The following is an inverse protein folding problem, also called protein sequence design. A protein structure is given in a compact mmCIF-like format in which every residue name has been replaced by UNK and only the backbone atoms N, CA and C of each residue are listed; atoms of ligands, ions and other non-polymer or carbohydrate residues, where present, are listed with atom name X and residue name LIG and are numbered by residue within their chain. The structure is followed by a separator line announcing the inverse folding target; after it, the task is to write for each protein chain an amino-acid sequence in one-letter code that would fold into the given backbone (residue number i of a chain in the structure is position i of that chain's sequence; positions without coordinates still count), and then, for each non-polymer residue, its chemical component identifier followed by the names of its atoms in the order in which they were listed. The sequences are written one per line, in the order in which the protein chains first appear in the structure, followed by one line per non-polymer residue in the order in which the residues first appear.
data_IF_958433092976
#
_entry.id   IF_958433092976
#
_cell.length_a   1.000
_cell.length_b   1.000
_cell.length_c   1.000
_cell.angle_alpha   90.00
_cell.angle_beta   90.00
_cell.angle_gamma   90.00
#
_symmetry.space_group_name_H-M   'P 1'
#
loop_
_entity.id
_entity.type
_entity.pdbx_description
1 polymer ?
#
# COMPACT_ATOMS: atom_id res chain seq x y z
N UNK A 1 12.11 -3.92 -4.33
CA UNK A 1 11.81 -3.60 -3.03
C UNK A 1 10.71 -3.99 -2.64
N UNK A 2 10.60 -4.74 -1.27
CA UNK A 2 9.28 -4.76 -0.21
C UNK A 2 9.65 -3.60 0.95
N UNK A 3 8.51 -3.14 0.88
CA UNK A 3 7.37 -2.35 1.48
C UNK A 3 6.68 -2.81 2.60
N UNK A 4 6.68 -2.99 3.85
CA UNK A 4 5.55 -3.51 4.64
C UNK A 4 5.62 -2.38 5.72
N UNK A 5 4.10 -2.08 6.46
CA UNK A 5 3.41 -0.84 7.33
C UNK A 5 2.55 -1.51 7.93
N UNK A 6 1.89 -0.89 9.22
CA UNK A 6 1.10 -1.32 9.97
C UNK A 6 0.25 -0.22 10.36
N UNK A 7 -0.51 0.38 10.49
CA UNK A 7 -1.45 1.42 10.89
C UNK A 7 -0.87 1.10 12.53
N UNK A 8 -0.87 2.66 13.44
CA UNK A 8 -0.38 2.75 14.95
C UNK A 8 -1.49 1.55 15.56
N UNK A 9 -0.67 1.04 16.31
CA UNK A 9 -1.06 0.01 17.62
C UNK A 9 -1.70 -1.09 16.44
N UNK A 10 -1.81 -1.64 15.72
CA UNK A 10 -1.80 -2.65 14.87
C UNK A 10 -3.50 -2.81 14.78
N UNK A 11 -4.03 -1.82 14.55
CA UNK A 11 -5.56 -1.61 14.36
C UNK A 11 -6.12 -2.37 13.09
N UNK A 12 -7.26 -3.05 13.60
CA UNK A 12 -7.84 -3.27 11.80
C UNK A 12 -8.37 -2.73 11.09
N UNK A 13 -8.09 -1.80 10.71
CA UNK A 13 -8.55 -0.40 10.18
C UNK A 13 -9.13 -0.55 8.59
N UNK A 14 -8.42 -1.55 8.52
CA UNK A 14 -8.67 -1.71 6.76
C UNK A 14 -9.65 -3.29 6.43
N UNK A 15 -10.37 -3.27 7.90
CA UNK A 15 -11.29 -4.12 7.66
C UNK A 15 -12.59 -4.18 7.00
N UNK A 16 -13.30 -3.37 6.60
CA UNK A 16 -14.49 -2.69 5.77
C UNK A 16 -13.96 -2.23 4.75
N UNK A 17 -14.34 -2.94 3.47
CA UNK A 17 -14.68 -3.11 2.03
C UNK A 17 -13.81 -1.89 1.20
N UNK A 18 -15.21 -0.71 1.99
CA UNK A 18 -14.54 0.69 1.52
C UNK A 18 -13.56 0.99 1.97
N UNK A 19 -12.85 1.00 3.08
CA UNK A 19 -11.77 1.74 3.56
C UNK A 19 -10.30 0.66 2.65
N UNK A 20 -10.01 -0.49 2.61
CA UNK A 20 -9.31 -1.04 2.28
C UNK A 20 -9.35 -0.25 0.59
N UNK A 21 -10.80 0.18 -0.06
CA UNK A 21 -10.51 0.31 -1.56
C UNK A 21 -9.83 1.82 -1.58
N UNK A 22 -10.41 2.49 -0.39
CA UNK A 22 -10.09 3.86 -0.28
C UNK A 22 -8.20 3.49 -0.27
N UNK A 23 -7.63 2.96 0.72
CA UNK A 23 -6.25 3.17 0.87
C UNK A 23 -5.80 2.56 -0.25
N UNK A 24 -6.14 1.45 -0.94
CA UNK A 24 -5.67 1.29 -2.20
C UNK A 24 -5.30 2.36 -3.11
N UNK A 25 -6.10 2.75 -3.57
CA UNK A 25 -6.56 3.53 -4.34
C UNK A 25 -5.18 5.20 -3.92
N UNK A 26 -5.51 5.78 -2.92
CA UNK A 26 -4.48 6.66 -2.33
C UNK A 26 -2.89 6.42 -2.64
N UNK A 27 -2.67 4.79 -2.45
CA UNK A 27 -1.29 3.94 -2.35
C UNK A 27 -1.24 4.11 -4.00
N UNK A 28 -2.02 3.63 -5.09
CA UNK A 28 -1.88 3.92 -6.39
C UNK A 28 -1.35 5.23 -7.11
N UNK A 29 -2.47 6.48 -6.20
CA UNK A 29 -1.99 7.90 -6.76
C UNK A 29 -0.82 8.27 -6.23
N UNK A 30 -0.55 8.06 -5.24
CA UNK A 30 1.22 8.49 -4.42
C UNK A 30 1.55 7.90 -5.52
N UNK A 31 1.76 6.35 -5.88
CA UNK A 31 3.05 5.93 -6.36
C UNK A 31 3.09 6.27 -8.11
N UNK A 32 2.37 6.64 -8.75
CA UNK A 32 1.70 7.67 -10.18
C UNK A 32 2.77 8.54 -10.01
N UNK A 33 2.08 9.41 -8.73
CA UNK A 33 2.59 10.66 -9.10
C UNK A 33 4.31 11.22 -8.35
N UNK A 34 4.82 10.06 -7.71
CA UNK A 34 6.80 9.94 -7.42
C UNK A 34 6.70 8.68 -9.03
N UNK A 35 6.10 8.62 -10.10
CA UNK A 35 6.77 7.90 -10.94
C UNK A 35 7.22 6.22 -10.31
N UNK A 36 6.49 6.04 -8.96
CA UNK A 36 7.17 4.40 -8.58
C UNK A 36 5.88 3.37 -9.61
N UNK A 37 6.75 2.39 -9.76
CA UNK A 37 5.58 1.39 -10.55
C UNK A 37 5.27 -0.12 -9.38
N UNK A 38 4.37 0.13 -9.00
CA UNK A 38 3.90 -0.50 -7.94
C UNK A 38 4.07 -2.60 -8.75
N UNK A 39 4.38 -3.36 -8.10
CA UNK A 39 4.81 -4.82 -8.73
C UNK A 39 3.23 -5.34 -8.15
N UNK A 40 3.17 -5.26 -6.76
CA UNK A 40 2.35 -5.99 -5.84
C UNK A 40 1.85 -4.94 -4.98
N UNK A 41 0.49 -5.20 -4.87
CA UNK A 41 0.07 -4.42 -3.86
C UNK A 41 -1.51 -4.99 -2.60
N UNK A 42 -0.97 -5.91 -1.56
CA UNK A 42 -1.97 -6.36 -0.59
C UNK A 42 -2.32 -6.00 0.43
N UNK A 43 -3.35 -5.19 0.77
CA UNK A 43 -4.31 -4.35 2.10
C UNK A 43 -4.55 -5.12 2.65
N UNK A 44 -3.94 -5.37 4.41
CA UNK A 44 -4.27 -6.87 4.71
C UNK A 44 -5.11 -5.78 5.81
N UNK A 45 -5.97 -6.11 6.94
CA UNK A 45 -6.56 -5.53 7.48
C UNK A 45 -6.47 -4.24 8.75
N UNK A 46 -4.86 -5.21 9.07
CA UNK A 46 -3.87 -4.50 10.23
C UNK A 46 -2.35 -3.83 9.32
N UNK A 47 -2.54 -4.05 8.41
CA UNK A 47 -0.99 -3.89 7.98
C UNK A 47 -1.12 -3.77 6.11
N UNK A 48 0.13 -3.44 5.52
CA UNK A 48 -0.25 -3.30 4.27
C UNK A 48 1.28 -4.03 3.64
N UNK A 49 1.82 -4.36 2.42
CA UNK A 49 2.11 -5.08 2.08
C UNK A 49 2.33 -4.58 0.70
N UNK A 50 3.49 -4.18 0.17
CA UNK A 50 3.84 -3.27 -1.17
C UNK A 50 5.46 -3.94 -1.99
N UNK A 51 5.37 -4.13 -3.08
CA UNK A 51 6.23 -4.77 -4.03
C UNK A 51 6.85 -3.53 -5.06
N UNK A 52 7.26 -2.73 -5.08
CA UNK A 52 7.69 -1.69 -5.92
C UNK A 52 9.27 -1.83 -6.60
N UNK A 53 8.83 -2.25 -7.50
CA UNK A 53 10.08 -1.95 -8.37
C UNK A 53 10.80 -0.59 -8.54
N UNK A 54 12.00 -0.79 -8.29
CA UNK A 54 13.11 0.30 -8.35
C UNK A 54 14.01 0.04 -9.40
N UNK A 55 14.39 1.22 -10.56
CA UNK A 55 15.36 0.97 -11.22
C UNK A 55 16.34 2.10 -10.60
N UNK A 56 16.80 2.16 -9.99
CA UNK A 56 18.47 2.48 -9.44
C UNK A 56 19.03 2.61 -10.78
N UNK A 57 19.36 3.56 -10.62
CA UNK A 57 20.15 4.34 -12.14
C UNK A 57 21.42 5.28 -11.42
#
# INVERSE_FOLDING_TARGET
MHLEWKPKYAYKMFKKEEQKNLITACIRRAATMHKIKIVELNVQPEHVHCVVGISLT
#
